data_IF_203900519722
#
_entry.id   IF_203900519722
#
_cell.length_a   1.000
_cell.length_b   1.000
_cell.length_c   1.000
_cell.angle_alpha   90.00
_cell.angle_beta   90.00
_cell.angle_gamma   90.00
#
_symmetry.space_group_name_H-M   'P 1'
#
loop_
_entity.id
_entity.type
_entity.pdbx_description
1 polymer ?
#
# COMPACT_ATOMS: atom_id res chain seq x y z
N UNK A 1 67.72 -35.56 25.29
CA UNK A 1 67.48 -36.47 25.98
C UNK A 1 66.76 -35.65 27.35
N UNK A 2 65.66 -35.23 27.59
CA UNK A 2 65.24 -35.00 29.30
C UNK A 2 63.81 -33.81 28.66
N UNK A 3 62.64 -34.46 29.52
CA UNK A 3 62.23 -34.50 30.51
C UNK A 3 61.11 -32.69 31.10
N UNK A 4 60.26 -32.65 31.05
CA UNK A 4 58.93 -33.51 31.20
C UNK A 4 57.72 -32.59 30.77
N UNK A 5 56.74 -33.32 30.72
CA UNK A 5 55.20 -33.22 31.68
C UNK A 5 54.55 -31.94 32.73
N UNK A 6 53.65 -31.11 31.82
CA UNK A 6 52.40 -32.32 31.78
C UNK A 6 51.81 -32.26 32.88
N UNK A 7 51.36 -30.96 33.31
CA UNK A 7 50.02 -31.12 34.54
C UNK A 7 48.13 -30.56 34.09
N UNK A 8 47.74 -31.27 34.86
CA UNK A 8 46.19 -32.27 34.39
C UNK A 8 45.01 -31.36 34.33
N UNK A 9 43.95 -31.31 33.69
CA UNK A 9 43.00 -31.05 33.33
C UNK A 9 42.07 -31.47 34.93
N UNK A 10 40.90 -30.39 34.94
CA UNK A 10 39.98 -30.81 35.86
C UNK A 10 38.56 -30.12 35.59
N UNK A 11 37.77 -31.00 35.34
CA UNK A 11 36.51 -30.81 34.76
C UNK A 11 35.75 -30.24 36.40
N UNK A 12 35.45 -29.06 35.93
CA UNK A 12 33.55 -28.99 36.96
C UNK A 12 32.36 -28.49 36.44
N UNK A 13 31.44 -29.63 36.57
CA UNK A 13 30.24 -29.03 36.01
C UNK A 13 28.79 -28.21 37.00
N UNK A 14 27.94 -27.68 35.88
CA UNK A 14 26.69 -26.93 36.15
C UNK A 14 26.57 -26.34 37.37
N UNK A 15 25.98 -24.82 37.22
CA UNK A 15 24.80 -24.50 37.77
C UNK A 15 24.35 -23.23 37.26
N UNK A 16 22.86 -23.25 36.43
CA UNK A 16 22.33 -22.03 36.17
C UNK A 16 21.54 -21.67 37.50
N UNK A 17 21.31 -20.03 37.94
CA UNK A 17 20.68 -19.33 38.37
C UNK A 17 19.30 -19.41 37.74
N UNK A 18 18.47 -20.17 38.05
CA UNK A 18 17.25 -19.06 38.02
C UNK A 18 16.35 -18.19 39.07
N UNK A 19 15.53 -17.74 38.52
CA UNK A 19 14.42 -16.98 38.89
C UNK A 19 14.67 -15.29 38.79
N UNK A 20 13.72 -14.51 38.86
CA UNK A 20 12.11 -14.41 38.48
C UNK A 20 11.98 -13.36 37.69
N UNK A 21 10.75 -13.67 36.64
CA UNK A 21 10.03 -12.79 36.58
C UNK A 21 8.34 -12.96 36.37
N UNK A 22 7.79 -12.31 37.52
CA UNK A 22 7.05 -12.08 37.82
C UNK A 22 5.46 -12.13 36.84
N UNK A 23 4.73 -12.86 35.66
CA UNK A 23 3.50 -12.81 35.04
C UNK A 23 2.04 -12.64 36.11
N UNK A 24 1.54 -11.80 35.92
CA UNK A 24 0.07 -12.44 36.65
C UNK A 24 -0.77 -11.36 35.25
N UNK A 25 -2.23 -11.52 35.22
CA UNK A 25 -3.07 -12.17 34.00
C UNK A 25 -4.04 -11.28 33.74
N UNK A 26 -4.59 -11.66 32.24
CA UNK A 26 -5.99 -10.66 32.25
C UNK A 26 -5.56 -10.08 30.96
N UNK A 27 -6.80 -10.08 29.37
CA UNK A 27 -8.13 -10.79 29.32
C UNK A 27 -8.28 -10.87 27.91
N UNK A 28 -8.46 -12.13 27.47
CA UNK A 28 -8.94 -12.60 26.54
C UNK A 28 -10.23 -12.15 25.95
N UNK A 29 -10.43 -11.79 24.89
CA UNK A 29 -11.42 -11.42 23.96
C UNK A 29 -11.46 -11.71 22.65
N UNK A 30 -11.52 -13.04 21.79
CA UNK A 30 -11.42 -12.82 20.93
C UNK A 30 -12.67 -12.52 19.86
N UNK A 31 -12.67 -11.97 19.25
CA UNK A 31 -13.90 -11.52 17.87
C UNK A 31 -13.51 -12.04 16.87
N UNK A 32 -14.43 -12.96 16.46
CA UNK A 32 -14.67 -14.16 15.35
C UNK A 32 -15.09 -12.52 14.34
N UNK A 33 -14.29 -12.87 13.20
CA UNK A 33 -14.87 -12.21 11.75
C UNK A 33 -15.92 -13.03 11.02
N UNK A 34 -16.53 -12.31 10.67
CA UNK A 34 -17.99 -12.68 9.57
C UNK A 34 -18.59 -11.86 8.61
N UNK A 35 -18.58 -11.95 7.84
CA UNK A 35 -18.36 -11.50 6.20
C UNK A 35 -20.01 -11.52 6.34
N UNK A 36 -20.86 -10.23 6.66
CA UNK A 36 -21.35 -9.87 5.03
C UNK A 36 -22.49 -8.56 4.80
N UNK A 37 -22.46 -7.87 3.96
CA UNK A 37 -23.51 -7.11 3.59
C UNK A 37 -24.00 -5.98 4.09
N UNK A 38 -23.28 -4.65 3.38
CA UNK A 38 -24.62 -3.44 2.84
C UNK A 38 -23.54 -2.65 2.30
N UNK A 39 -23.76 -1.79 1.45
CA UNK A 39 -23.78 -0.16 1.46
C UNK A 39 -25.39 0.22 1.42
N UNK A 40 -25.44 1.14 2.31
CA UNK A 40 -25.56 2.40 1.55
C UNK A 40 -25.32 4.03 1.13
N UNK A 41 -25.61 5.17 0.43
CA UNK A 41 -24.64 5.63 -0.19
C UNK A 41 -25.24 6.80 0.56
N UNK A 42 -24.57 8.35 0.89
CA UNK A 42 -24.60 9.64 0.85
C UNK A 42 -25.37 9.58 2.41
N UNK A 43 -24.15 11.09 3.06
CA UNK A 43 -23.78 12.05 3.35
C UNK A 43 -22.63 12.55 4.43
N UNK A 44 -21.63 13.70 3.61
CA UNK A 44 -21.15 14.31 4.04
C UNK A 44 -20.70 14.69 5.76
N UNK A 45 -19.42 14.32 6.57
CA UNK A 45 -18.99 14.99 7.34
C UNK A 45 -17.68 14.61 7.40
N UNK A 46 -16.39 15.40 6.71
CA UNK A 46 -14.98 15.01 7.28
C UNK A 46 -14.72 15.33 8.12
N UNK A 47 -14.21 14.68 8.72
CA UNK A 47 -13.71 14.25 10.02
C UNK A 47 -12.57 14.98 9.83
N UNK A 48 -11.67 16.58 10.22
CA UNK A 48 -10.88 17.05 10.09
C UNK A 48 -9.69 15.85 10.58
N UNK A 49 -8.51 14.96 10.06
CA UNK A 49 -7.55 14.86 10.75
C UNK A 49 -6.19 15.78 11.47
N UNK A 50 -6.37 15.68 12.34
CA UNK A 50 -5.04 16.95 12.96
C UNK A 50 -4.04 16.59 11.77
N UNK A 51 -3.40 17.85 11.29
CA UNK A 51 -2.37 18.45 10.69
C UNK A 51 -1.43 17.61 11.12
N UNK A 52 -0.82 16.53 10.15
CA UNK A 52 0.48 16.08 10.35
C UNK A 52 1.42 17.07 9.45
N UNK A 53 1.53 18.14 10.61
CA UNK A 53 2.53 19.22 9.72
C UNK A 53 4.22 18.06 9.15
N UNK A 54 4.18 18.58 7.83
CA UNK A 54 5.60 18.59 7.43
C UNK A 54 6.65 18.61 7.78
N UNK A 55 7.60 17.90 8.24
CA UNK A 55 8.88 18.66 8.71
C UNK A 55 9.90 18.90 7.83
N UNK A 56 9.15 20.76 7.41
CA UNK A 56 9.80 21.34 6.39
C UNK A 56 11.36 21.64 7.13
N UNK A 57 12.11 20.75 6.72
CA UNK A 57 13.34 21.43 6.45
C UNK A 57 14.42 22.41 5.77
N UNK A 58 13.50 22.98 5.06
CA UNK A 58 13.98 23.88 4.40
C UNK A 58 14.11 25.75 4.90
N UNK A 59 13.79 25.67 6.48
CA UNK A 59 13.83 26.90 7.13
C UNK A 59 15.05 26.94 8.83
N UNK A 60 15.86 26.04 8.55
CA UNK A 60 16.73 26.12 9.16
C UNK A 60 17.90 27.05 8.82
N UNK A 61 17.26 28.72 8.24
CA UNK A 61 18.61 29.22 7.83
C UNK A 61 18.84 30.17 8.86
N UNK A 62 20.17 30.35 9.41
CA UNK A 62 20.38 31.72 10.37
C UNK A 62 20.14 31.28 11.75
N UNK A 63 20.65 29.88 12.55
CA UNK A 63 21.02 30.19 13.93
C UNK A 63 22.72 30.51 13.69
N UNK A 64 22.89 31.73 13.99
CA UNK A 64 24.21 32.22 13.98
C UNK A 64 24.76 31.87 15.59
N UNK A 65 24.60 30.73 16.03
CA UNK A 65 24.63 30.60 17.46
C UNK A 65 25.95 29.27 17.50
N UNK A 66 26.59 29.14 16.28
CA UNK A 66 27.43 27.97 16.37
C UNK A 66 29.04 28.99 16.07
N UNK A 67 28.89 29.98 15.72
CA UNK A 67 30.16 31.12 15.33
C UNK A 67 30.93 31.50 16.74
N UNK A 68 29.83 31.55 17.77
CA UNK A 68 30.34 32.53 19.03
C UNK A 68 31.21 31.55 19.84
N UNK A 69 31.83 29.90 19.50
CA UNK A 69 32.11 29.52 20.76
C UNK A 69 33.63 29.68 20.16
N UNK A 70 33.82 29.61 19.55
CA UNK A 70 35.78 29.67 18.40
C UNK A 70 36.14 31.30 18.88
N UNK A 71 35.71 32.20 19.10
CA UNK A 71 36.16 33.54 19.47
C UNK A 71 37.14 33.68 20.86
N UNK A 72 37.12 32.51 21.89
CA UNK A 72 37.11 33.04 23.03
C UNK A 72 37.65 32.59 24.17
N UNK A 73 39.12 31.94 23.83
CA UNK A 73 40.25 31.10 24.28
C UNK A 73 41.42 31.52 23.50
N UNK A 74 42.13 32.80 24.00
CA UNK A 74 43.74 32.66 23.86
C UNK A 74 44.09 32.35 24.82
N UNK A 75 44.73 31.07 24.92
CA UNK A 75 45.72 30.17 26.01
C UNK A 75 46.99 31.48 26.19
N UNK A 76 46.70 32.44 26.15
CA UNK A 76 47.79 33.02 26.52
C UNK A 76 48.09 33.31 27.88
N UNK A 77 47.70 32.33 29.08
CA UNK A 77 47.78 32.70 30.39
C UNK A 77 49.29 32.24 30.49
N UNK A 78 49.75 33.25 30.96
CA UNK A 78 51.32 33.22 31.46
C UNK A 78 50.99 32.46 32.75
N UNK A 79 51.77 31.67 32.92
CA UNK A 79 52.09 30.63 33.90
C UNK A 79 52.46 31.44 35.09
N UNK A 80 52.19 32.33 35.86
CA UNK A 80 52.90 32.96 37.29
C UNK A 80 52.64 32.03 38.29
N UNK A 81 53.98 30.98 38.08
CA UNK A 81 54.11 29.84 39.05
C UNK A 81 55.03 30.66 40.39
N UNK A 82 54.19 31.08 41.30
CA UNK A 82 54.48 31.56 42.47
C UNK A 82 54.84 30.39 43.39
N UNK A 83 56.27 30.19 43.20
CA UNK A 83 57.09 29.36 44.56
C UNK A 83 57.21 30.03 45.77
N UNK A 84 56.19 29.28 46.39
CA UNK A 84 56.11 29.69 47.97
C UNK A 84 57.69 29.24 48.44
N UNK A 85 58.29 30.53 48.89
CA UNK A 85 59.04 30.83 49.56
C UNK A 85 59.86 29.36 49.95
N UNK A 86 60.42 28.46 50.09
CA UNK A 86 60.95 27.69 51.12
C UNK A 86 61.16 27.82 52.55
N UNK A 87 59.90 28.07 53.67
CA UNK A 87 60.16 28.38 54.90
C UNK A 87 61.07 26.75 55.46
N UNK A 88 61.87 27.30 56.23
CA UNK A 88 63.08 26.49 56.76
C UNK A 88 62.30 25.85 58.08
N UNK A 89 61.52 24.30 57.38
CA UNK A 89 61.33 23.67 58.70
C UNK A 89 62.06 23.46 60.01
N UNK A 90 62.32 24.19 60.87
CA UNK A 90 62.39 24.43 62.01
C UNK A 90 61.69 23.76 62.96
N UNK A 91 62.04 22.10 62.79
CA UNK A 91 61.58 21.47 63.57
C UNK A 91 63.19 20.30 64.34
N UNK A 92 63.58 21.07 64.84
CA UNK A 92 64.51 20.78 65.54
C UNK A 92 64.20 19.73 66.72
N UNK A 93 63.66 18.99 67.01
CA UNK A 93 63.70 18.03 68.41
C UNK A 93 64.36 18.06 69.12
N UNK A 94 64.78 18.97 70.53
CA UNK A 94 66.06 19.13 71.20
C UNK A 94 65.33 17.94 72.64
N UNK A 95 66.53 17.02 72.22
CA UNK A 95 66.64 16.02 72.87
C UNK A 95 67.36 15.99 74.37
N UNK A 96 67.99 17.09 74.38
CA UNK A 96 68.76 17.73 75.93
C UNK A 96 67.78 18.33 76.36
N UNK A 97 67.24 19.38 75.69
CA UNK A 97 66.26 20.29 76.75
C UNK A 97 65.04 19.33 77.03
N UNK A 98 64.53 18.46 76.16
CA UNK A 98 63.31 16.98 76.65
C UNK A 98 64.08 16.45 78.10
N UNK A 99 65.32 16.30 78.03
CA UNK A 99 65.80 14.97 79.17
C UNK A 99 66.35 15.80 80.53
N UNK A 100 66.35 17.28 80.48
CA UNK A 100 66.66 18.39 81.70
C UNK A 100 65.56 18.46 82.02
N UNK A 101 64.23 18.63 81.38
CA UNK A 101 63.07 19.40 81.91
C UNK A 101 62.34 17.78 82.63
N UNK A 102 62.81 16.82 82.27
CA UNK A 102 62.03 15.38 83.24
C UNK A 102 63.16 15.43 84.12
N UNK A 103 64.39 15.54 84.30
CA UNK A 103 64.73 15.93 85.48
C UNK A 103 64.67 16.84 86.64
N UNK A 104 64.51 17.98 85.68
CA UNK A 104 63.48 18.72 87.28
C UNK A 104 62.48 18.42 87.10
N UNK A 105 61.44 17.94 86.73
CA UNK A 105 60.06 17.46 87.61
C UNK A 105 60.42 15.76 88.51
N UNK A 106 61.57 15.83 88.50
CA UNK A 106 61.94 14.80 89.25
C UNK A 106 62.49 13.18 89.12
N UNK A 107 62.53 13.31 87.70
CA UNK A 107 62.96 11.80 87.36
C UNK A 107 64.35 11.47 86.93
N UNK A 108 64.62 10.59 87.48
CA UNK A 108 66.42 10.18 87.23
C UNK A 108 66.71 10.13 85.71
N UNK A 109 68.12 10.44 85.38
CA UNK A 109 68.53 10.85 84.59
C UNK A 109 68.64 9.24 83.74
N UNK A 110 68.48 7.98 84.46
CA UNK A 110 68.83 7.20 82.95
C UNK A 110 66.88 6.81 82.74
N UNK A 111 66.49 7.19 83.47
CA UNK A 111 64.66 7.15 83.47
C UNK A 111 64.26 8.40 81.99
N UNK A 112 64.65 9.58 82.36
CA UNK A 112 64.56 10.62 81.35
C UNK A 112 65.09 10.21 79.97
N UNK A 113 66.17 9.39 80.12
CA UNK A 113 67.17 8.76 78.51
C UNK A 113 66.19 8.15 78.20
N UNK A 114 65.51 7.06 78.63
CA UNK A 114 65.33 5.88 78.01
C UNK A 114 63.49 6.50 77.73
N UNK A 115 62.75 7.40 78.33
CA UNK A 115 61.83 7.88 77.59
C UNK A 115 62.15 8.65 76.60
N UNK A 116 63.35 9.52 76.60
CA UNK A 116 63.70 9.98 75.24
C UNK A 116 63.67 8.92 74.10
N UNK A 117 64.45 7.85 74.36
CA UNK A 117 64.56 6.99 73.76
C UNK A 117 63.02 6.42 72.58
N UNK A 118 62.48 6.08 73.55
CA UNK A 118 60.64 5.52 73.15
C UNK A 118 60.18 6.70 72.34
N UNK A 119 60.23 8.11 72.68
CA UNK A 119 59.39 8.86 71.76
C UNK A 119 60.32 9.52 70.50
N UNK A 120 61.45 9.12 70.60
CA UNK A 120 62.39 9.24 69.47
C UNK A 120 61.82 8.05 68.31
N UNK A 121 61.50 7.00 68.56
CA UNK A 121 61.45 5.81 67.54
C UNK A 121 59.75 5.58 67.69
N UNK A 122 59.14 6.76 68.48
CA UNK A 122 57.54 7.10 68.18
C UNK A 122 57.50 7.78 66.98
N UNK A 123 58.41 9.22 67.17
CA UNK A 123 58.25 10.26 66.16
C UNK A 123 59.04 9.47 64.99
N UNK A 124 59.94 8.69 64.66
CA UNK A 124 60.79 8.35 63.78
C UNK A 124 59.52 7.59 62.67
N UNK A 125 58.79 6.77 63.38
CA UNK A 125 57.86 5.98 63.13
C UNK A 125 56.75 7.11 62.19
N UNK A 126 56.05 8.03 63.39
CA UNK A 126 55.24 8.56 62.45
C UNK A 126 55.43 9.45 61.57
N UNK A 127 57.01 9.84 61.34
CA UNK A 127 57.08 10.99 60.44
C UNK A 127 57.65 10.19 58.97
N UNK A 128 57.64 8.65 58.86
CA UNK A 128 57.55 7.62 58.33
C UNK A 128 56.58 7.13 58.00
N UNK A 129 55.42 7.28 58.27
CA UNK A 129 54.23 7.03 58.17
C UNK A 129 53.68 8.05 57.26
N UNK A 130 53.63 9.27 57.91
CA UNK A 130 52.96 10.79 57.22
C UNK A 130 54.24 11.03 55.64
N UNK A 131 55.20 10.58 55.87
CA UNK A 131 56.04 11.05 54.81
C UNK A 131 55.49 10.06 53.30
N UNK A 132 54.92 8.46 53.72
CA UNK A 132 55.06 7.98 52.80
C UNK A 132 53.25 8.03 52.21
N UNK A 133 52.92 9.13 52.83
CA UNK A 133 51.82 9.47 51.90
C UNK A 133 51.82 11.14 51.10
N UNK A 134 52.27 11.83 51.55
CA UNK A 134 53.02 12.76 50.87
C UNK A 134 53.86 12.64 49.68
N UNK A 135 53.28 13.56 48.60
CA UNK A 135 53.99 13.49 47.33
C UNK A 135 54.36 14.74 47.21
N UNK A 136 56.00 14.72 46.66
CA UNK A 136 56.55 16.20 46.43
C UNK A 136 55.82 17.08 45.62
N UNK A 137 55.80 18.49 45.63
CA UNK A 137 55.17 19.41 44.74
C UNK A 137 55.59 19.28 43.38
N UNK A 138 57.03 18.85 43.36
CA UNK A 138 57.39 18.65 42.08
C UNK A 138 57.07 17.32 41.04
N UNK A 139 56.81 16.08 41.40
CA UNK A 139 56.06 15.35 41.22
C UNK A 139 54.32 15.39 40.87
N UNK A 140 54.07 16.13 42.03
CA UNK A 140 52.36 16.56 41.71
C UNK A 140 52.49 17.67 40.38
N UNK A 141 52.98 18.71 40.58
CA UNK A 141 53.08 19.30 39.24
C UNK A 141 52.91 18.78 38.10
N UNK A 142 54.16 18.14 38.06
CA UNK A 142 54.46 17.02 36.59
C UNK A 142 53.22 16.10 36.19
N UNK A 143 52.72 15.32 37.41
CA UNK A 143 51.23 13.83 36.89
C UNK A 143 50.03 15.45 36.62
N UNK A 144 50.03 17.28 37.08
CA UNK A 144 49.04 17.40 36.67
C UNK A 144 49.29 17.86 35.32
N UNK A 145 50.42 18.56 35.03
CA UNK A 145 50.90 18.73 33.66
C UNK A 145 50.57 17.78 32.57
N UNK A 146 51.34 16.69 32.79
CA UNK A 146 50.50 15.10 32.09
C UNK A 146 49.27 15.09 32.03
N UNK A 147 48.15 15.17 32.87
CA UNK A 147 47.47 15.19 32.98
C UNK A 147 46.18 16.11 31.96
N UNK A 148 46.87 17.11 32.47
CA UNK A 148 46.10 18.42 31.38
C UNK A 148 46.16 18.33 29.72
N UNK A 149 47.81 17.61 29.53
CA UNK A 149 48.20 17.33 27.89
C UNK A 149 47.60 16.72 27.10
N UNK A 150 47.08 15.23 28.33
CA UNK A 150 46.30 14.25 27.85
C UNK A 150 45.12 14.59 27.56
N UNK A 151 44.17 15.56 28.35
CA UNK A 151 43.24 16.29 28.25
C UNK A 151 43.10 16.95 26.74
N UNK A 152 44.06 18.22 26.74
CA UNK A 152 44.36 18.73 25.71
C UNK A 152 44.00 17.68 24.53
N UNK A 153 44.93 16.55 24.54
CA UNK A 153 44.88 15.86 23.57
C UNK A 153 43.78 14.59 23.30
N UNK A 154 43.02 14.43 24.26
CA UNK A 154 41.88 13.82 23.95
C UNK A 154 40.46 14.80 23.17
N UNK A 155 40.65 16.04 23.97
CA UNK A 155 39.56 17.11 23.32
C UNK A 155 39.63 17.27 21.93
N UNK A 156 40.94 17.30 21.26
CA UNK A 156 41.34 17.41 20.07
C UNK A 156 40.77 16.41 19.20
N UNK A 157 40.82 14.90 19.31
CA UNK A 157 40.89 13.18 19.40
C UNK A 157 39.28 13.16 18.97
N UNK A 158 38.52 14.04 19.81
CA UNK A 158 37.39 13.83 19.85
C UNK A 158 36.40 15.32 19.19
N UNK A 159 37.16 16.02 19.15
CA UNK A 159 36.27 16.91 17.85
C UNK A 159 36.72 16.83 16.54
N UNK A 160 38.02 16.43 16.41
CA UNK A 160 38.38 15.51 15.44
C UNK A 160 37.26 14.67 14.74
N UNK A 161 37.08 13.60 15.94
CA UNK A 161 36.15 12.62 15.62
C UNK A 161 34.66 12.38 15.45
N UNK A 162 34.11 13.81 16.12
CA UNK A 162 32.90 14.29 16.05
C UNK A 162 33.03 14.89 14.65
N UNK A 163 33.73 15.27 13.99
CA UNK A 163 33.45 16.29 12.87
C UNK A 163 33.87 15.72 11.67
N UNK A 164 34.12 14.66 11.83
CA UNK A 164 34.28 13.29 10.35
C UNK A 164 33.27 12.76 10.50
N UNK A 165 32.71 12.05 11.82
CA UNK A 165 31.45 11.33 11.98
C UNK A 165 30.30 12.15 11.43
N UNK A 166 30.19 13.19 12.19
CA UNK A 166 28.94 14.89 11.60
C UNK A 166 28.81 14.82 9.95
N UNK A 167 30.45 14.69 9.41
CA UNK A 167 30.63 15.02 7.98
C UNK A 167 30.36 13.51 7.18
N UNK A 168 30.71 12.20 7.55
CA UNK A 168 30.10 11.23 6.57
C UNK A 168 28.36 11.20 6.64
N UNK A 169 27.81 11.07 7.95
CA UNK A 169 26.78 11.17 8.24
C UNK A 169 25.87 11.83 7.69
N UNK A 170 26.25 13.30 7.42
CA UNK A 170 25.44 14.65 6.47
C UNK A 170 25.53 14.13 4.90
N UNK A 171 27.05 13.35 4.21
CA UNK A 171 27.04 13.04 3.27
C UNK A 171 26.51 11.87 3.35
N UNK A 172 26.23 10.67 4.16
CA UNK A 172 25.11 9.64 3.51
C UNK A 172 23.74 9.97 3.67
N UNK A 173 23.30 10.80 4.38
CA UNK A 173 21.82 11.30 4.46
C UNK A 173 21.44 12.36 3.00
N UNK A 174 22.62 13.05 2.56
CA UNK A 174 22.41 13.81 1.33
C UNK A 174 22.21 13.03 -0.05
N UNK A 175 22.80 11.74 0.15
CA UNK A 175 22.44 10.66 -0.73
C UNK A 175 22.00 10.03 -0.89
N UNK A 176 21.02 9.57 0.46
CA UNK A 176 20.29 8.58 0.84
C UNK A 176 18.84 9.37 -0.06
N UNK A 177 18.82 11.01 0.58
CA UNK A 177 17.89 11.64 0.42
C UNK A 177 17.66 11.98 -1.93
N UNK A 178 18.82 12.06 -2.02
CA UNK A 178 18.79 12.03 -3.79
C UNK A 178 18.55 10.75 -4.14
N UNK A 179 18.69 9.38 -3.77
CA UNK A 179 18.11 8.35 -4.30
C UNK A 179 16.76 8.36 -3.97
N UNK A 180 16.00 8.83 -2.98
CA UNK A 180 15.15 9.06 -2.73
C UNK A 180 14.25 9.80 -3.37
N UNK A 181 14.54 10.67 -3.82
CA UNK A 181 13.85 11.52 -5.08
C UNK A 181 13.79 11.31 -6.23
N UNK A 182 15.28 10.73 -6.91
CA UNK A 182 15.61 9.52 -7.84
C UNK A 182 14.09 8.51 -8.22
N UNK A 183 14.26 7.59 -6.95
CA UNK A 183 13.26 6.66 -7.07
C UNK A 183 11.58 7.31 -7.17
N UNK A 184 11.34 8.11 -6.25
CA UNK A 184 9.98 8.72 -6.18
C UNK A 184 9.99 8.99 -7.94
N UNK A 185 10.50 10.05 -8.63
CA UNK A 185 10.60 10.02 -9.81
C UNK A 185 10.32 9.47 -10.97
N UNK A 186 10.97 7.97 -10.68
CA UNK A 186 10.95 6.83 -11.69
C UNK A 186 9.14 6.25 -11.64
N UNK A 187 9.21 6.12 -10.41
CA UNK A 187 7.74 5.88 -9.51
C UNK A 187 6.95 6.27 -10.51
N UNK A 188 6.87 7.48 -10.33
CA UNK A 188 6.05 8.62 -11.25
C UNK A 188 5.61 8.63 -12.12
N UNK A 189 7.02 8.33 -12.67
CA UNK A 189 6.93 8.28 -14.33
C UNK A 189 6.37 6.55 -14.92
N UNK A 190 6.62 5.53 -13.70
CA UNK A 190 5.81 4.06 -14.12
C UNK A 190 4.47 4.30 -14.04
N UNK A 191 4.12 5.09 -13.08
CA UNK A 191 2.41 5.02 -12.47
C UNK A 191 1.81 5.99 -13.74
N UNK A 192 2.59 6.68 -14.13
CA UNK A 192 2.09 7.65 -15.44
C UNK A 192 1.91 6.71 -16.47
N UNK A 193 3.04 5.53 -17.14
CA UNK A 193 3.02 5.33 -18.21
C UNK A 193 1.93 3.86 -17.84
N UNK A 194 1.93 3.65 -17.05
CA UNK A 194 0.97 2.20 -16.48
C UNK A 194 -0.36 2.87 -17.02
N UNK A 195 -0.98 4.56 -16.36
CA UNK A 195 -2.13 4.56 -16.31
C UNK A 195 -2.14 4.86 -17.69
N UNK A 196 -1.45 5.21 -18.74
CA UNK A 196 -1.89 5.60 -19.61
C UNK A 196 -2.00 4.41 -21.26
N UNK A 197 -1.52 3.22 -20.46
CA UNK A 197 -1.49 1.67 -21.04
C UNK A 197 -2.57 1.32 -20.61
N UNK A 198 -3.36 1.46 -19.31
CA UNK A 198 -4.77 0.70 -19.01
C UNK A 198 -5.98 1.90 -19.48
N UNK A 199 -5.83 3.37 -19.47
CA UNK A 199 -6.85 3.93 -20.42
C UNK A 199 -7.14 3.96 -21.86
N UNK A 200 -5.43 3.27 -22.34
CA UNK A 200 -5.57 3.43 -24.17
C UNK A 200 -6.33 1.87 -24.36
N UNK A 201 -5.81 0.85 -22.89
CA UNK A 201 -6.49 -0.78 -22.90
C UNK A 201 -8.21 -0.85 -23.24
N UNK A 202 -8.70 0.32 -22.43
CA UNK A 202 -9.89 0.65 -21.96
C UNK A 202 -10.72 1.35 -23.02
N UNK A 203 -9.51 2.07 -23.66
CA UNK A 203 -10.41 2.99 -24.73
C UNK A 203 -10.85 1.96 -26.34
N UNK A 204 -10.05 1.07 -26.18
CA UNK A 204 -9.83 -0.32 -27.31
C UNK A 204 -10.94 -0.65 -27.12
N UNK A 205 -11.15 -1.58 -25.69
CA UNK A 205 -11.69 -2.62 -25.60
C UNK A 205 -13.04 -1.88 -25.65
N UNK A 206 -13.13 -0.64 -25.46
CA UNK A 206 -15.03 0.08 -25.26
C UNK A 206 -14.69 0.21 -27.05
N UNK A 207 -13.57 0.24 -27.82
CA UNK A 207 -14.29 0.11 -29.44
C UNK A 207 -14.70 -0.81 -29.47
N UNK A 208 -14.02 -1.77 -29.55
CA UNK A 208 -14.32 -3.63 -29.40
C UNK A 208 -15.60 -3.90 -29.23
N UNK A 209 -15.76 -3.44 -28.37
CA UNK A 209 -17.03 -3.71 -27.62
C UNK A 209 -18.30 -3.43 -28.32
N UNK A 210 -18.25 -1.97 -28.50
CA UNK A 210 -19.15 -0.75 -30.22
C UNK A 210 -18.70 -1.41 -31.02
N UNK A 211 -17.80 -2.04 -32.08
CA UNK A 211 -17.86 -2.68 -33.14
C UNK A 211 -18.90 -4.11 -33.37
N UNK A 212 -18.70 -5.17 -32.19
CA UNK A 212 -19.24 -6.28 -32.01
C UNK A 212 -21.10 -6.38 -31.56
N UNK A 213 -21.27 -5.22 -30.75
CA UNK A 213 -22.82 -4.34 -30.76
C UNK A 213 -23.15 -3.89 -32.02
N UNK A 214 -22.08 -3.47 -33.06
CA UNK A 214 -22.71 -3.03 -34.22
C UNK A 214 -23.14 -4.24 -35.30
N UNK A 215 -22.67 -4.94 -34.67
CA UNK A 215 -22.51 -6.15 -35.86
C UNK A 215 -23.71 -6.80 -35.33
N UNK A 216 -23.53 -7.22 -33.85
CA UNK A 216 -25.14 -7.92 -33.29
C UNK A 216 -26.07 -7.22 -34.22
N UNK A 217 -26.44 -5.69 -33.99
CA UNK A 217 -27.11 -4.99 -34.64
C UNK A 217 -27.15 -5.21 -35.93
N UNK A 218 -26.06 -5.31 -37.11
CA UNK A 218 -26.64 -5.41 -38.50
C UNK A 218 -27.45 -7.04 -38.80
N UNK A 219 -26.72 -7.73 -38.03
CA UNK A 219 -27.52 -9.38 -37.99
C UNK A 219 -28.82 -9.57 -37.55
N UNK A 220 -29.06 -8.31 -36.37
CA UNK A 220 -30.72 -8.40 -35.96
C UNK A 220 -31.30 -8.10 -37.14
N UNK A 221 -31.06 -6.85 -37.65
CA UNK A 221 -31.88 -6.61 -39.25
C UNK A 221 -31.95 -6.96 -40.38
N UNK A 222 -30.45 -7.41 -41.00
CA UNK A 222 -30.82 -8.47 -41.82
C UNK A 222 -31.37 -10.06 -41.25
N UNK A 223 -31.47 -10.39 -40.08
CA UNK A 223 -32.73 -11.16 -39.44
C UNK A 223 -34.20 -10.73 -39.99
N UNK A 224 -34.00 -9.29 -39.53
CA UNK A 224 -35.68 -9.11 -39.15
C UNK A 224 -36.35 -9.02 -40.88
N UNK A 225 -35.32 -8.26 -41.49
CA UNK A 225 -35.68 -8.36 -42.60
C UNK A 225 -36.17 -9.58 -44.01
N UNK A 226 -35.40 -10.80 -43.41
CA UNK A 226 -35.57 -12.41 -43.59
C UNK A 226 -37.04 -12.37 -43.11
N UNK A 227 -37.28 -12.42 -41.81
CA UNK A 227 -38.55 -12.32 -41.23
C UNK A 227 -40.12 -11.82 -41.76
N UNK A 228 -39.54 -10.69 -41.80
CA UNK A 228 -40.90 -10.06 -43.20
C UNK A 228 -41.22 -9.98 -44.33
N UNK A 229 -39.86 -10.27 -44.99
CA UNK A 229 -39.85 -11.29 -46.19
C UNK A 229 -40.66 -12.61 -46.47
N UNK A 230 -40.28 -13.15 -45.26
CA UNK A 230 -41.15 -14.32 -44.95
C UNK A 230 -42.51 -14.78 -44.37
N UNK A 231 -42.72 -13.62 -43.84
CA UNK A 231 -44.25 -13.26 -43.71
C UNK A 231 -44.87 -12.69 -44.86
N UNK A 232 -44.30 -11.81 -45.42
CA UNK A 232 -45.07 -11.36 -46.56
C UNK A 232 -45.24 -12.44 -47.79
N UNK A 233 -44.36 -13.57 -47.89
CA UNK A 233 -44.39 -14.46 -48.84
C UNK A 233 -45.84 -15.89 -48.33
N UNK A 234 -45.57 -15.92 -46.78
CA UNK A 234 -46.74 -16.63 -45.98
C UNK A 234 -48.01 -15.88 -46.39
N UNK A 235 -48.06 -14.57 -46.89
CA UNK A 235 -49.30 -13.66 -46.85
C UNK A 235 -49.58 -14.39 -48.81
N UNK A 236 -48.53 -14.19 -48.92
CA UNK A 236 -48.99 -14.52 -50.56
C UNK A 236 -49.55 -15.70 -50.66
N UNK A 237 -49.27 -16.74 -49.95
CA UNK A 237 -49.72 -18.47 -50.36
C UNK A 237 -50.54 -18.51 -49.67
N UNK A 238 -50.84 -17.61 -48.61
CA UNK A 238 -52.61 -17.39 -48.03
C UNK A 238 -53.47 -17.14 -48.65
N UNK A 239 -53.10 -15.37 -49.67
CA UNK A 239 -53.89 -15.19 -50.28
C UNK A 239 -54.17 -16.02 -51.81
N UNK A 240 -53.34 -16.91 -51.91
CA UNK A 240 -53.60 -17.97 -53.03
C UNK A 240 -54.33 -19.03 -52.59
N UNK A 241 -54.58 -19.63 -51.34
CA UNK A 241 -55.20 -20.61 -51.20
C UNK A 241 -56.59 -19.99 -50.46
N UNK A 242 -56.66 -18.71 -50.61
CA UNK A 242 -58.34 -18.14 -50.32
C UNK A 242 -58.76 -18.24 -51.64
N UNK A 243 -58.03 -17.91 -52.56
CA UNK A 243 -58.84 -18.04 -53.95
C UNK A 243 -58.58 -19.20 -54.00
N UNK A 244 -57.64 -20.04 -53.97
CA UNK A 244 -58.07 -21.53 -54.60
C UNK A 244 -59.50 -22.47 -54.20
N UNK A 245 -59.62 -21.83 -53.10
CA UNK A 245 -60.91 -22.40 -52.19
C UNK A 245 -62.23 -21.97 -52.87
N UNK A 246 -62.13 -20.10 -53.09
CA UNK A 246 -63.36 -19.77 -53.31
C UNK A 246 -63.60 -20.40 -54.99
N UNK A 247 -62.61 -20.39 -55.83
CA UNK A 247 -63.09 -21.37 -57.18
C UNK A 247 -63.29 -22.14 -56.91
N UNK A 248 -62.85 -23.83 -56.21
CA UNK A 248 -63.48 -24.71 -56.14
C UNK A 248 -64.60 -24.98 -55.28
N UNK A 249 -65.25 -23.74 -54.91
CA UNK A 249 -66.55 -23.59 -53.65
C UNK A 249 -67.77 -23.50 -54.95
N UNK A 250 -67.10 -22.50 -55.90
CA UNK A 250 -67.90 -21.71 -56.79
C UNK A 250 -68.33 -23.02 -57.91
N UNK A 251 -66.97 -23.73 -58.02
CA UNK A 251 -67.15 -24.99 -59.11
C UNK A 251 -68.36 -25.98 -58.63
N UNK A 252 -68.36 -26.31 -57.25
CA UNK A 252 -68.68 -27.38 -56.66
C UNK A 252 -70.53 -26.85 -56.63
N UNK A 253 -70.67 -25.58 -56.21
CA UNK A 253 -71.91 -24.47 -56.16
C UNK A 253 -72.74 -24.75 -57.74
N UNK A 254 -71.76 -24.30 -58.58
CA UNK A 254 -72.42 -23.93 -60.39
C UNK A 254 -72.63 -25.99 -61.06
N UNK A 255 -71.88 -26.74 -60.64
CA UNK A 255 -72.34 -28.48 -60.21
C UNK A 255 -73.61 -28.48 -59.86
N UNK A 256 -73.70 -28.42 -58.74
CA UNK A 256 -74.75 -29.12 -57.66
C UNK A 256 -76.13 -27.68 -58.38
N UNK A 257 -76.03 -26.75 -59.02
CA UNK A 257 -77.12 -26.38 -59.72
C UNK A 257 -77.49 -26.96 -60.79
N UNK A 258 -76.49 -27.03 -61.56
CA UNK A 258 -76.74 -27.88 -62.97
C UNK A 258 -77.86 -29.52 -62.78
N UNK A 259 -76.86 -30.27 -61.82
CA UNK A 259 -77.37 -31.53 -61.78
C UNK A 259 -78.89 -31.04 -61.11
N UNK A 260 -79.04 -30.40 -60.29
CA UNK A 260 -80.46 -30.61 -59.94
C UNK A 260 -81.50 -29.55 -60.94
N UNK A 261 -80.74 -28.63 -61.98
CA UNK A 261 -81.43 -28.44 -63.28
C UNK A 261 -82.00 -29.22 -64.14
N UNK A 262 -81.01 -30.42 -64.21
CA UNK A 262 -80.95 -31.57 -64.93
C UNK A 262 -82.04 -32.47 -64.37
N UNK A 263 -82.09 -32.49 -63.24
CA UNK A 263 -83.39 -33.82 -62.57
C UNK A 263 -84.64 -33.06 -62.56
N UNK A 264 -84.39 -31.89 -62.09
CA UNK A 264 -86.25 -30.87 -62.35
C UNK A 264 -85.98 -30.70 -63.79
N UNK A 265 -85.39 -31.00 -65.24
CA UNK A 265 -86.31 -30.55 -66.07
C UNK A 265 -86.37 -32.23 -66.79
N UNK A 266 -85.93 -33.49 -66.46
CA UNK A 266 -86.00 -34.63 -66.28
C UNK A 266 -87.25 -34.99 -65.74
N UNK A 267 -87.94 -34.53 -64.76
CA UNK A 267 -89.19 -34.69 -63.73
C UNK A 267 -89.97 -34.38 -64.50
N UNK A 268 -89.60 -32.84 -64.86
CA UNK A 268 -91.12 -32.13 -65.28
C UNK A 268 -91.48 -32.45 -66.82
N UNK A 269 -90.45 -32.68 -67.64
CA UNK A 269 -90.82 -33.12 -69.38
C UNK A 269 -91.33 -34.96 -69.12
N UNK A 270 -91.32 -35.09 -68.33
CA UNK A 270 -92.09 -36.75 -67.97
C UNK A 270 -93.19 -37.02 -68.08
N UNK A 271 -94.14 -35.13 -67.45
CA UNK A 271 -95.85 -35.20 -67.42
C UNK A 271 -96.16 -34.02 -68.42
N UNK A 272 -95.39 -33.04 -69.13
CA UNK A 272 -96.04 -32.22 -70.00
C UNK A 272 -95.48 -31.99 -71.07
N UNK A 273 -96.32 -32.19 -72.16
CA UNK A 273 -95.88 -31.96 -73.49
C UNK A 273 -96.06 -30.36 -73.80
N UNK A 274 -95.73 -29.58 -74.27
CA UNK A 274 -95.26 -27.98 -74.14
C UNK A 274 -93.85 -27.68 -74.44
N UNK A 275 -93.83 -27.39 -75.80
CA UNK A 275 -92.42 -26.86 -76.66
C UNK A 275 -93.12 -25.07 -76.57
N UNK A 276 -92.51 -24.14 -75.48
CA UNK A 276 -92.61 -22.75 -75.77
C UNK A 276 -92.01 -22.30 -74.16
N UNK A 277 -91.65 -22.63 -72.97
CA UNK A 277 -91.08 -22.37 -72.05
C UNK A 277 -89.51 -22.94 -71.98
N UNK A 278 -89.16 -23.16 -72.71
CA UNK A 278 -87.76 -24.00 -72.54
C UNK A 278 -86.38 -22.57 -72.89
N UNK A 279 -86.90 -21.62 -73.48
CA UNK A 279 -85.78 -20.85 -74.36
C UNK A 279 -85.28 -19.64 -72.76
N UNK A 280 -86.12 -19.17 -72.25
CA UNK A 280 -86.27 -17.90 -70.97
C UNK A 280 -85.20 -18.75 -69.59
N UNK A 281 -85.58 -19.74 -69.52
CA UNK A 281 -84.67 -20.83 -68.19
C UNK A 281 -83.32 -21.15 -68.70
N UNK A 282 -83.30 -21.45 -69.96
CA UNK A 282 -81.85 -21.67 -70.57
C UNK A 282 -80.99 -20.23 -71.00
N UNK A 283 -81.62 -19.33 -71.35
CA UNK A 283 -80.67 -17.78 -71.20
C UNK A 283 -80.98 -17.75 -69.87
N UNK A 284 -81.36 -17.54 -68.75
CA UNK A 284 -80.87 -17.57 -67.12
C UNK A 284 -79.54 -18.23 -67.00
N UNK A 285 -79.58 -19.40 -67.26
CA UNK A 285 -78.34 -20.45 -66.98
C UNK A 285 -77.01 -20.33 -67.30
N UNK A 286 -77.44 -19.15 -68.71
CA UNK A 286 -76.28 -19.05 -69.32
C UNK A 286 -75.87 -18.07 -69.44
N UNK A 287 -76.93 -17.04 -68.73
CA UNK A 287 -76.73 -15.58 -68.35
C UNK A 287 -75.54 -15.92 -66.82
N UNK A 288 -76.21 -16.77 -65.69
CA UNK A 288 -75.51 -16.82 -64.69
C UNK A 288 -73.76 -17.70 -64.70
N UNK A 289 -74.22 -18.50 -66.08
CA UNK A 289 -72.42 -19.26 -66.24
C UNK A 289 -71.59 -17.84 -67.06
N UNK A 290 -71.91 -17.04 -67.85
CA UNK A 290 -71.40 -15.79 -68.20
C UNK A 290 -70.43 -14.58 -66.94
N UNK A 291 -71.86 -14.99 -66.08
CA UNK A 291 -71.17 -14.11 -64.88
C UNK A 291 -70.32 -14.38 -64.14
N UNK A 292 -70.48 -15.64 -63.66
CA UNK A 292 -69.58 -16.43 -63.10
C UNK A 292 -68.19 -16.42 -63.80
N UNK A 293 -68.37 -16.64 -65.06
CA UNK A 293 -66.38 -16.63 -65.65
C UNK A 293 -66.25 -15.49 -65.96
N UNK A 294 -66.99 -14.07 -66.18
CA UNK A 294 -66.73 -12.90 -66.21
C UNK A 294 -66.08 -12.84 -64.35
N UNK A 295 -66.80 -12.85 -63.85
CA UNK A 295 -66.21 -12.67 -62.00
C UNK A 295 -65.40 -13.48 -61.84
N UNK A 296 -65.06 -14.69 -62.25
CA UNK A 296 -63.67 -15.76 -62.01
C UNK A 296 -62.22 -14.68 -62.86
N UNK A 297 -62.73 -14.46 -63.64
CA UNK A 297 -61.71 -13.97 -65.20
C UNK A 297 -61.26 -12.47 -64.15
N UNK A 298 -62.58 -11.56 -63.85
CA UNK A 298 -61.61 -10.21 -63.18
C UNK A 298 -60.89 -10.75 -61.78
N UNK A 299 -61.51 -11.95 -61.05
CA UNK A 299 -60.77 -11.94 -59.90
C UNK A 299 -59.46 -12.35 -60.05
N UNK A 300 -58.98 -13.37 -61.22
CA UNK A 300 -57.85 -13.50 -61.51
C UNK A 300 -56.68 -12.46 -62.14
N UNK A 301 -57.43 -11.39 -62.56
CA UNK A 301 -56.60 -10.39 -63.43
C UNK A 301 -56.65 -9.39 -62.23
N UNK A 302 -57.42 -9.34 -61.22
CA UNK A 302 -57.02 -8.51 -60.26
C UNK A 302 -55.56 -8.80 -59.52
N UNK A 303 -56.10 -9.90 -58.98
CA UNK A 303 -54.84 -10.79 -59.05
C UNK A 303 -53.21 -10.64 -59.19
N UNK A 304 -53.37 -10.45 -61.06
CA UNK A 304 -52.19 -10.58 -61.59
C UNK A 304 -51.39 -9.19 -61.15
N UNK A 305 -52.46 -8.22 -61.30
CA UNK A 305 -52.13 -6.56 -60.96
C UNK A 305 -51.11 -6.69 -59.68
N UNK A 306 -52.05 -7.43 -58.65
CA UNK A 306 -51.70 -6.83 -57.05
C UNK A 306 -50.02 -7.89 -56.73
N UNK A 307 -49.57 -8.85 -58.07
CA UNK A 307 -48.85 -9.27 -57.89
C UNK A 307 -47.66 -8.79 -58.84
N UNK A 308 -47.84 -7.35 -59.06
CA UNK A 308 -47.06 -6.95 -60.43
C UNK A 308 -46.69 -5.91 -59.21
N UNK A 309 -47.18 -5.46 -58.34
CA UNK A 309 -47.08 -4.10 -57.27
C UNK A 309 -46.82 -4.57 -55.88
N UNK A 310 -46.11 -6.04 -55.75
CA UNK A 310 -45.59 -5.99 -54.57
C UNK A 310 -44.52 -6.77 -54.88
N UNK A 311 -43.89 -6.58 -55.85
CA UNK A 311 -42.08 -6.66 -55.74
C UNK A 311 -41.68 -5.65 -56.13
#
# INVERSE_FOLDING_TARGET
MMASRGLPTHTLQFLSPKRSCRRSPASKKCITWTSSTLCPTKTQKVLKAPNCDLFDTSKLSRSNHLRTIISGYNFNQYRDFRSAARQPRDHHFDTLKFVRRLQEEGFTEAQSVAMMKVLSDVIEESIRNLTRTMVLREDQAKATYTQKVDFAKLRTELLSADSTESATTRASHERLTNDLAKLNSRLRDEINRTQASVRLDLNLEKGRIREEANVQELKIKETETKIEQAVAHLREKLEGVKFQTLQWLMGVCTGIKFIGFSVFDMLTTGRYGGTHTRCLETIDVGATLVLTISDVSQINTVCNIKKENSG
#
